data_IF_434849050858
#
_entry.id   IF_434849050858
#
_cell.length_a   1.000
_cell.length_b   1.000
_cell.length_c   1.000
_cell.angle_alpha   90.00
_cell.angle_beta   90.00
_cell.angle_gamma   90.00
#
_symmetry.space_group_name_H-M   'P 1'
#
loop_
_entity.id
_entity.type
_entity.pdbx_description
1 polymer ?
#
# COMPACT_ATOMS: atom_id res chain seq x y z
N UNK A 1 3.67 11.51 -14.14
CA UNK A 1 3.16 12.50 -13.20
C UNK A 1 1.66 12.00 -12.78
N UNK A 2 1.40 11.23 -11.91
CA UNK A 2 -0.46 10.90 -11.17
C UNK A 2 -0.77 12.11 -10.94
N UNK A 3 -2.24 11.55 -10.96
CA UNK A 3 -3.22 12.54 -10.07
C UNK A 3 -2.89 12.19 -8.50
N UNK A 4 -3.43 13.22 -7.85
CA UNK A 4 -3.35 12.79 -6.00
C UNK A 4 -3.97 12.20 -6.04
N UNK A 5 -5.28 11.62 -6.65
CA UNK A 5 -6.43 10.77 -6.08
C UNK A 5 -6.18 9.72 -6.83
N UNK A 6 -5.20 9.37 -8.03
CA UNK A 6 -4.98 8.42 -8.13
C UNK A 6 -3.89 7.46 -7.33
N UNK A 7 -3.32 8.38 -6.83
CA UNK A 7 -2.12 8.19 -5.96
C UNK A 7 -2.65 7.78 -4.72
N UNK A 8 -3.39 8.68 -3.93
CA UNK A 8 -4.34 8.13 -2.65
C UNK A 8 -4.72 6.49 -2.79
N UNK A 9 -5.97 6.22 -4.06
CA UNK A 9 -6.23 5.33 -4.04
C UNK A 9 -5.69 4.15 -4.04
N UNK A 10 -4.52 3.99 -4.93
CA UNK A 10 -2.99 2.89 -5.13
C UNK A 10 -2.93 3.06 -3.40
N UNK A 11 -2.47 3.87 -2.55
CA UNK A 11 -2.71 3.89 -1.65
C UNK A 11 -2.96 2.75 -0.53
N UNK A 12 -4.57 3.35 -0.39
CA UNK A 12 -5.67 3.27 0.20
C UNK A 12 -5.69 1.32 -0.01
N UNK A 13 -5.39 1.04 -1.72
CA UNK A 13 -5.68 -0.52 -1.46
C UNK A 13 -4.38 -1.04 -1.40
N UNK A 14 -2.97 -0.48 -1.31
CA UNK A 14 -2.08 -1.00 -0.61
C UNK A 14 -2.60 -1.66 0.73
N UNK A 15 -2.66 -0.56 1.44
CA UNK A 15 -3.20 -0.82 2.79
C UNK A 15 -3.92 -1.88 3.58
N UNK A 16 -5.12 -1.62 2.21
CA UNK A 16 -5.92 -2.85 2.48
C UNK A 16 -5.75 -4.26 2.14
N UNK A 17 -4.45 -4.08 0.96
CA UNK A 17 -3.61 -5.62 0.66
C UNK A 17 -2.85 -5.95 2.19
N UNK A 18 -2.53 -5.37 2.79
CA UNK A 18 -1.27 -5.24 4.12
C UNK A 18 -2.24 -5.95 4.95
N UNK A 19 -3.50 -5.28 5.15
CA UNK A 19 -4.30 -5.05 6.71
C UNK A 19 -4.72 -7.16 6.10
N UNK A 20 -5.24 -7.33 5.18
CA UNK A 20 -5.74 -8.47 4.84
C UNK A 20 -4.71 -9.30 5.29
N UNK A 21 -3.51 -9.18 4.92
CA UNK A 21 -2.52 -10.61 4.53
C UNK A 21 -1.90 -10.73 6.38
N UNK A 22 -2.35 -9.40 7.03
CA UNK A 22 -1.85 -9.57 8.54
C UNK A 22 -2.96 -10.26 9.10
N UNK A 23 -4.11 -10.58 8.64
CA UNK A 23 -5.10 -10.68 9.29
C UNK A 23 -6.07 -9.78 10.10
N UNK A 24 -6.17 -8.60 9.99
CA UNK A 24 -6.85 -7.80 10.03
C UNK A 24 -8.40 -7.45 9.47
N UNK A 25 -7.97 -7.50 7.88
CA UNK A 25 -9.35 -7.14 7.71
C UNK A 25 -9.88 -8.95 6.97
N UNK A 26 -10.74 -8.61 6.58
CA UNK A 26 -11.54 -9.93 6.25
C UNK A 26 -11.01 -10.10 4.97
N UNK A 27 -10.91 -11.57 4.11
CA UNK A 27 -11.22 -11.50 3.02
C UNK A 27 -12.28 -11.01 2.12
N UNK A 28 -13.86 -11.33 2.78
CA UNK A 28 -14.81 -10.94 2.07
C UNK A 28 -14.53 -8.94 1.87
N UNK A 29 -14.05 -8.38 2.71
CA UNK A 29 -13.79 -6.97 2.91
C UNK A 29 -12.55 -6.66 1.87
N UNK A 30 -11.50 -7.11 1.81
CA UNK A 30 -10.65 -7.04 0.44
C UNK A 30 -11.42 -7.05 -0.77
N UNK A 31 -12.22 -8.24 -0.64
CA UNK A 31 -12.43 -8.26 -2.28
C UNK A 31 -13.91 -7.35 -2.61
N UNK A 32 -15.05 -6.70 -1.42
CA UNK A 32 -15.34 -5.71 -1.24
C UNK A 32 -14.66 -4.49 -2.22
N UNK A 33 -13.55 -3.87 -1.37
CA UNK A 33 -12.64 -2.61 -1.42
C UNK A 33 -12.12 -2.93 -3.04
N UNK A 34 -11.61 -4.44 -3.07
CA UNK A 34 -10.24 -3.79 -4.60
C UNK A 34 -11.22 -3.74 -5.54
N UNK A 35 -12.68 -5.08 -5.55
CA UNK A 35 -13.42 -4.59 -6.80
C UNK A 35 -14.20 -3.16 -7.05
N UNK A 36 -14.34 -2.36 -6.33
CA UNK A 36 -14.80 -1.19 -5.77
C UNK A 36 -13.74 -0.04 -6.42
N UNK A 37 -12.23 -0.32 -6.46
CA UNK A 37 -11.17 0.52 -6.38
C UNK A 37 -10.48 0.44 -7.70
N UNK A 38 -10.71 -1.30 -8.04
CA UNK A 38 -10.80 -1.55 -9.78
C UNK A 38 -11.41 -1.01 -10.77
N UNK A 39 -12.63 -0.69 -10.27
CA UNK A 39 -13.64 0.22 -10.98
C UNK A 39 -13.26 1.72 -11.48
N UNK A 40 -13.11 2.40 -10.72
CA UNK A 40 -12.26 3.91 -10.50
C UNK A 40 -10.82 4.55 -10.65
N UNK A 41 -10.12 3.45 -10.44
CA UNK A 41 -8.90 3.53 -10.13
C UNK A 41 -8.16 3.44 -11.50
N UNK A 42 -7.37 3.93 -11.93
CA UNK A 42 -6.49 4.19 -13.74
C UNK A 42 -4.69 3.38 -12.62
N UNK A 43 -4.48 2.48 -13.40
CA UNK A 43 -3.14 1.77 -12.62
C UNK A 43 -1.96 2.83 -12.71
N UNK A 44 -1.23 2.82 -11.73
CA UNK A 44 -0.07 3.41 -11.61
C UNK A 44 1.19 2.41 -12.00
N UNK A 45 2.40 2.77 -12.90
CA UNK A 45 3.32 2.28 -13.10
C UNK A 45 4.25 3.10 -12.52
N UNK A 46 5.38 2.51 -11.13
CA UNK A 46 6.14 2.94 -11.34
C UNK A 46 7.28 2.22 -11.43
N UNK A 47 8.93 3.23 -12.06
CA UNK A 47 9.65 2.84 -12.78
C UNK A 47 10.88 2.84 -11.43
N UNK A 48 11.88 1.60 -11.56
CA UNK A 48 13.51 1.57 -10.78
C UNK A 48 12.76 1.93 -9.66
N UNK A 49 11.89 1.52 -9.07
CA UNK A 49 11.97 1.58 -7.34
C UNK A 49 12.06 0.22 -6.54
N UNK A 50 13.44 1.06 -5.57
CA UNK A 50 13.54 -0.25 -4.64
C UNK A 50 13.31 0.16 -3.22
N UNK A 51 13.67 -0.25 -2.06
CA UNK A 51 13.76 -0.52 -1.01
C UNK A 51 14.05 0.90 -0.42
N UNK A 52 15.10 1.24 -1.03
CA UNK A 52 15.19 2.80 -0.34
C UNK A 52 14.44 3.67 -0.86
N UNK A 53 14.09 3.94 -2.00
CA UNK A 53 13.46 4.60 -2.69
C UNK A 53 11.86 4.49 -1.78
N UNK A 54 10.95 3.32 -1.71
CA UNK A 54 10.11 3.37 -1.26
C UNK A 54 10.53 3.69 0.38
N UNK A 55 11.32 3.21 1.35
CA UNK A 55 10.67 3.84 2.61
C UNK A 55 11.12 5.33 2.10
N UNK A 56 11.47 6.41 1.75
CA UNK A 56 11.61 7.66 1.57
C UNK A 56 10.40 7.70 0.86
N UNK A 57 9.75 7.52 0.33
CA UNK A 57 8.22 7.54 -0.42
C UNK A 57 7.59 7.54 1.12
N UNK A 58 7.61 6.47 1.46
CA UNK A 58 6.59 6.42 2.67
C UNK A 58 7.01 6.92 4.00
N UNK A 59 7.92 7.16 3.89
CA UNK A 59 8.60 8.40 5.14
C UNK A 59 8.04 9.91 5.07
N UNK A 60 8.17 10.36 3.61
CA UNK A 60 8.20 11.54 3.10
C UNK A 60 9.35 12.70 3.88
N UNK A 61 10.50 11.82 4.14
CA UNK A 61 11.93 12.29 4.40
C UNK A 61 12.83 11.34 4.20
N UNK A 62 13.51 12.14 2.85
CA UNK A 62 14.86 11.22 2.45
C UNK A 62 15.69 11.46 3.12
N UNK A 63 16.20 12.27 4.46
CA UNK A 63 17.34 12.17 4.94
C UNK A 63 17.10 11.50 6.27
N UNK A 64 16.24 10.73 6.55
CA UNK A 64 16.17 9.58 7.40
C UNK A 64 16.19 8.19 7.67
N UNK A 65 17.00 7.59 8.61
CA UNK A 65 17.33 6.32 8.54
C UNK A 65 16.74 5.22 9.39
N UNK A 66 15.34 5.52 9.61
CA UNK A 66 14.09 4.72 10.10
C UNK A 66 13.63 3.47 9.22
N UNK A 67 14.17 2.81 10.29
CA UNK A 67 13.35 1.12 9.54
C UNK A 67 12.28 0.95 9.83
N UNK A 68 11.23 1.66 10.57
CA UNK A 68 10.03 1.38 10.86
C UNK A 68 9.23 2.51 10.81
N UNK A 69 7.43 2.26 10.52
CA UNK A 69 6.84 3.59 10.13
C UNK A 69 5.65 3.10 11.31
N UNK A 70 4.80 4.27 11.44
CA UNK A 70 3.64 4.02 11.89
C UNK A 70 2.41 4.14 10.41
N UNK A 71 1.87 2.71 10.27
CA UNK A 71 1.45 2.53 8.97
C UNK A 71 -0.32 2.31 9.12
N UNK A 72 -1.54 2.70 8.50
CA UNK A 72 -2.48 2.80 8.74
C UNK A 72 -2.87 1.61 8.05
N UNK A 73 -4.02 0.98 8.98
CA UNK A 73 -4.56 -0.43 8.62
C UNK A 73 -5.86 -0.12 8.61
N UNK A 74 -6.45 -1.62 8.34
CA UNK A 74 -8.04 -1.24 8.09
C UNK A 74 -8.38 -2.47 8.77
N UNK A 75 -9.31 -2.34 9.87
CA UNK A 75 -9.87 -3.56 10.39
C UNK A 75 -11.14 -4.10 9.85
N UNK A 76 -11.73 -3.67 9.15
CA UNK A 76 -12.99 -3.60 8.27
C UNK A 76 -13.13 -2.30 7.12
N UNK A 77 -14.06 -2.65 6.44
CA UNK A 77 -14.89 -1.10 5.40
C UNK A 77 -15.28 -0.19 7.00
N UNK A 78 -14.63 0.88 6.72
CA UNK A 78 -15.14 1.88 7.11
C UNK A 78 -14.26 2.26 8.99
N UNK A 79 -13.68 1.33 9.05
CA UNK A 79 -12.58 1.46 10.60
C UNK A 79 -11.24 1.27 10.03
N UNK A 80 -10.29 2.02 10.54
CA UNK A 80 -9.23 1.86 10.65
C UNK A 80 -8.21 1.99 11.96
N UNK A 81 -7.09 1.59 11.84
CA UNK A 81 -6.73 1.45 13.28
C UNK A 81 -4.70 2.11 12.94
N UNK A 82 -4.13 2.51 13.48
CA UNK A 82 -2.70 2.60 13.02
C UNK A 82 -1.69 2.04 14.07
N UNK A 83 -1.27 0.79 12.88
CA UNK A 83 0.08 0.07 13.71
C UNK A 83 1.60 0.44 13.48
N UNK A 84 1.37 0.62 15.09
CA UNK A 84 3.00 1.41 14.89
C UNK A 84 4.54 0.03 14.93
N UNK A 85 5.59 0.61 14.68
CA UNK A 85 6.71 0.15 14.44
C UNK A 85 6.52 -0.66 13.16
N UNK A 86 5.55 -0.59 12.27
CA UNK A 86 5.87 -1.34 11.18
C UNK A 86 7.32 -1.45 9.92
N UNK A 87 8.29 -2.16 10.05
CA UNK A 87 9.25 -2.41 9.58
C UNK A 87 9.13 -2.33 8.00
N UNK A 88 9.95 -1.28 7.94
CA UNK A 88 9.78 -0.83 6.34
C UNK A 88 10.33 -2.10 4.95
N UNK A 89 11.25 -2.89 5.90
CA UNK A 89 11.40 -4.52 5.01
C UNK A 89 10.09 -5.25 4.81
N UNK A 90 9.42 -5.01 5.58
CA UNK A 90 7.88 -5.89 5.75
C UNK A 90 6.94 -5.61 5.16
N UNK A 91 7.03 -4.04 5.29
CA UNK A 91 6.41 -2.94 4.16
C UNK A 91 6.36 -3.18 2.60
N UNK A 92 7.58 -3.26 2.27
CA UNK A 92 8.70 -3.12 1.07
C UNK A 92 8.04 -4.79 0.35
N UNK A 93 8.39 -6.08 1.78
CA UNK A 93 7.75 -7.34 1.05
C UNK A 93 6.83 -7.59 0.63
N UNK A 94 6.17 -6.91 1.10
CA UNK A 94 4.29 -7.05 0.90
C UNK A 94 3.93 -5.98 -0.51
N UNK A 95 4.96 -5.22 -0.52
CA UNK A 95 4.50 -4.00 -1.62
C UNK A 95 5.13 -4.82 -2.49
N UNK A 96 6.05 -5.42 -2.80
CA UNK A 96 6.15 -6.73 -4.15
C UNK A 96 5.55 -7.24 -4.31
N UNK A 97 4.78 -8.00 -2.98
CA UNK A 97 3.53 -9.05 -3.47
C UNK A 97 2.39 -8.37 -4.51
N UNK A 98 1.85 -7.52 -3.79
CA UNK A 98 0.80 -6.41 -3.72
C UNK A 98 1.07 -5.72 -5.37
N UNK A 99 2.30 -5.47 -5.93
CA UNK A 99 2.34 -5.27 -7.50
C UNK A 99 2.18 -6.21 -8.23
N UNK A 100 2.72 -7.55 -7.83
CA UNK A 100 3.11 -8.84 -8.82
C UNK A 100 1.48 -9.50 -8.65
N UNK A 101 0.92 -9.27 -7.72
CA UNK A 101 -0.37 -9.81 -7.99
C UNK A 101 -1.64 -9.12 -8.00
N UNK A 102 -1.35 -7.79 -8.16
CA UNK A 102 -2.64 -6.73 -8.45
C UNK A 102 -1.95 -5.56 -8.92
N UNK A 103 -1.21 -6.01 -10.54
CA UNK A 103 -0.43 -4.95 -11.32
C UNK A 103 -1.75 -3.96 -11.56
N UNK A 104 -2.95 -4.38 -12.13
CA UNK A 104 -3.95 -3.71 -12.12
C UNK A 104 -3.92 -1.97 -11.22
N UNK A 105 -3.49 -2.17 -10.01
CA UNK A 105 -2.80 -1.00 -9.28
C UNK A 105 -2.43 -0.42 -9.13
N UNK A 106 -1.04 -1.11 -8.98
CA UNK A 106 0.40 -0.51 -9.27
C UNK A 106 1.03 -1.40 -10.13
N UNK A 107 1.88 -1.19 -11.00
CA UNK A 107 2.95 -1.90 -11.72
C UNK A 107 4.28 -1.20 -11.15
N UNK A 108 5.15 -2.05 -11.09
CA UNK A 108 6.19 -1.93 -10.67
C UNK A 108 7.17 -2.34 -12.12
N UNK A 109 7.97 -1.72 -12.59
CA UNK A 109 8.97 -1.73 -14.08
C UNK A 109 10.51 -1.31 -13.40
#
# INVERSE_FOLDING_TARGET
TYLHGEAVGAGMCFAAFVSWHCNELSGKDWERISSYLRKILAPVVLHSLDQDVFRDLILHDKKTQKQAVNFIMLKKLGESFIQQEMPVEKLWDEFKKFTALHPEFVELR
#
